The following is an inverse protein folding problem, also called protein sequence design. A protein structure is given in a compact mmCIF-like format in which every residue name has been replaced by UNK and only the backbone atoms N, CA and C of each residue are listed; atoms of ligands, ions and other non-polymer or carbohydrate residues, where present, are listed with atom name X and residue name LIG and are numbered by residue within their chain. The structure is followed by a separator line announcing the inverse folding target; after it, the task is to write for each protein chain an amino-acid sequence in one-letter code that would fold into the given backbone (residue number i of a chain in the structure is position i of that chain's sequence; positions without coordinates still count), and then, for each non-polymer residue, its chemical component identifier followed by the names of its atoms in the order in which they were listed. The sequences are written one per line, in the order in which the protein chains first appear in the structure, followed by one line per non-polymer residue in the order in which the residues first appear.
data_IF_686057078593
#
_entry.id   IF_686057078593
#
_cell.length_a   1.000
_cell.length_b   1.000
_cell.length_c   1.000
_cell.angle_alpha   90.00
_cell.angle_beta   90.00
_cell.angle_gamma   90.00
#
_symmetry.space_group_name_H-M   'P 1'
#
loop_
_entity.id
_entity.type
_entity.pdbx_description
1 polymer ?
#
# COMPACT_ATOMS: atom_id res chain seq x y z
N UNK A 1 0.74 -37.39 5.45
CA UNK A 1 -0.53 -36.20 5.77
C UNK A 1 -0.29 -35.39 7.20
N UNK A 2 0.14 -34.38 6.95
CA UNK A 2 0.31 -33.42 8.31
C UNK A 2 1.13 -32.11 7.95
N UNK A 3 0.66 -31.35 6.27
CA UNK A 3 1.35 -30.36 6.05
C UNK A 3 0.34 -28.91 6.68
N UNK A 4 0.67 -28.49 7.97
CA UNK A 4 0.01 -28.03 8.57
C UNK A 4 0.91 -27.00 9.73
N UNK A 5 1.67 -26.24 9.50
CA UNK A 5 2.92 -25.12 10.02
C UNK A 5 3.54 -24.15 9.50
N UNK A 6 3.04 -23.81 8.08
CA UNK A 6 4.21 -22.82 7.84
C UNK A 6 3.34 -21.64 7.55
N UNK A 7 3.57 -20.81 7.85
CA UNK A 7 2.71 -19.38 7.65
C UNK A 7 2.01 -18.60 9.01
N UNK A 8 2.81 -17.98 9.65
CA UNK A 8 1.92 -17.14 10.55
C UNK A 8 0.88 -16.48 9.55
N UNK A 9 -0.28 -16.80 9.59
CA UNK A 9 -1.46 -16.07 9.11
C UNK A 9 -1.59 -15.09 9.89
N UNK A 10 -1.17 -13.64 8.74
CA UNK A 10 -1.47 -12.74 9.21
C UNK A 10 -2.85 -12.68 9.80
N UNK A 11 -3.45 -11.99 11.01
CA UNK A 11 -4.87 -12.83 11.22
C UNK A 11 -5.86 -11.74 10.41
N UNK A 12 -7.05 -12.36 10.50
CA UNK A 12 -8.20 -11.50 9.52
C UNK A 12 -8.31 -10.02 9.50
N UNK A 13 -8.29 -9.99 10.87
CA UNK A 13 -8.31 -8.41 11.87
C UNK A 13 -7.26 -7.26 11.44
N UNK A 14 -5.64 -7.56 11.61
CA UNK A 14 -4.33 -7.19 11.28
C UNK A 14 -4.38 -7.09 9.94
N UNK A 15 -5.20 -7.92 8.94
CA UNK A 15 -4.67 -7.33 7.54
C UNK A 15 -5.90 -6.52 7.57
N UNK A 16 -7.19 -5.98 7.58
CA UNK A 16 -7.89 -5.22 7.38
C UNK A 16 -7.33 -4.05 7.98
N UNK A 17 -6.70 -4.12 9.35
CA UNK A 17 -6.19 -3.17 9.58
C UNK A 17 -5.17 -2.15 8.74
N UNK A 18 -4.12 -3.30 8.15
CA UNK A 18 -3.45 -2.86 7.21
C UNK A 18 -4.14 -2.02 6.01
N UNK A 19 -4.61 -2.97 5.67
CA UNK A 19 -5.41 -2.83 4.19
C UNK A 19 -5.95 -1.01 4.67
N UNK A 20 -6.23 -0.69 5.59
CA UNK A 20 -7.27 0.95 6.09
C UNK A 20 -5.88 1.58 6.07
N UNK A 21 -5.34 1.52 7.02
CA UNK A 21 -3.82 2.31 7.06
C UNK A 21 -3.27 2.82 5.43
N UNK A 22 -3.26 1.47 4.24
CA UNK A 22 -2.88 1.86 3.62
C UNK A 22 -3.66 2.36 2.34
N UNK A 23 -5.00 1.84 2.52
CA UNK A 23 -5.80 2.53 1.86
C UNK A 23 -5.40 4.23 2.01
N UNK A 24 -5.90 4.73 3.53
CA UNK A 24 -6.07 6.38 3.85
C UNK A 24 -4.75 6.75 3.50
N UNK A 25 -3.57 6.20 3.65
CA UNK A 25 -1.85 6.63 3.30
C UNK A 25 -2.28 7.42 1.48
N UNK A 26 -2.49 6.31 0.66
CA UNK A 26 -2.92 6.40 -0.39
C UNK A 26 -3.79 8.20 -0.66
N UNK A 27 -4.71 7.39 -0.15
CA UNK A 27 -5.70 8.30 -0.67
C UNK A 27 -5.56 10.03 -0.41
N UNK A 28 -4.59 10.01 0.83
CA UNK A 28 -4.05 11.74 1.34
C UNK A 28 -2.92 12.24 0.32
N UNK A 29 -1.78 10.85 -0.18
CA UNK A 29 -1.33 11.14 -1.32
C UNK A 29 -2.09 11.79 -2.49
N UNK A 30 -2.99 11.36 -2.84
CA UNK A 30 -3.76 11.41 -4.22
C UNK A 30 -4.38 12.60 -3.72
N UNK A 31 -5.19 13.17 -2.72
CA UNK A 31 -5.76 14.61 -2.06
C UNK A 31 -4.48 15.44 -2.51
N UNK A 32 -3.52 15.06 -1.59
CA UNK A 32 -2.19 16.64 -0.98
C UNK A 32 -1.68 16.61 -2.80
N UNK A 33 -1.64 15.89 -3.54
CA UNK A 33 -0.22 15.84 -4.66
C UNK A 33 -1.37 15.64 -5.98
N UNK A 34 -2.30 14.61 -5.78
CA UNK A 34 -3.12 14.13 -7.14
C UNK A 34 -3.95 15.60 -7.59
N UNK A 35 -4.64 16.38 -6.23
CA UNK A 35 -5.72 17.37 -6.52
C UNK A 35 -7.21 16.74 -6.70
N UNK A 36 -7.15 15.12 -5.89
CA UNK A 36 -8.00 14.66 -5.80
C UNK A 36 -8.71 15.04 -4.86
N UNK A 37 -10.55 14.85 -5.33
CA UNK A 37 -11.25 15.23 -4.05
C UNK A 37 -11.20 14.29 -2.93
N UNK A 38 -11.64 14.19 -1.63
CA UNK A 38 -11.96 12.78 -0.59
C UNK A 38 -12.40 11.88 -1.20
N UNK A 39 -13.99 12.08 -1.60
CA UNK A 39 -14.81 10.80 -2.28
C UNK A 39 -13.87 10.12 -3.73
N UNK A 40 -13.02 10.68 -4.40
CA UNK A 40 -12.29 10.25 -5.73
C UNK A 40 -11.18 9.65 -4.84
N UNK A 41 -9.94 10.56 -4.37
CA UNK A 41 -8.90 9.60 -3.82
C UNK A 41 -9.61 8.35 -2.87
N UNK A 42 -10.99 8.32 -2.15
CA UNK A 42 -11.26 7.06 -1.35
C UNK A 42 -11.43 5.98 -2.55
N UNK A 43 -11.94 6.32 -3.67
CA UNK A 43 -12.59 5.18 -4.25
C UNK A 43 -11.29 4.74 -5.50
N UNK A 44 -9.92 5.82 -5.50
CA UNK A 44 -8.49 5.07 -6.23
C UNK A 44 -8.09 4.22 -4.95
N UNK A 45 -8.24 4.50 -3.94
CA UNK A 45 -7.52 3.97 -2.86
C UNK A 45 -8.13 2.49 -2.91
N UNK A 46 -9.48 2.38 -3.09
CA UNK A 46 -9.93 0.77 -2.60
C UNK A 46 -9.89 0.22 -4.14
N UNK A 47 -9.59 0.81 -5.44
CA UNK A 47 -9.22 -0.24 -6.33
C UNK A 47 -7.48 -0.21 -6.58
N UNK A 48 -6.50 0.73 -5.78
CA UNK A 48 -5.49 0.53 -5.65
C UNK A 48 -4.91 -1.06 -4.69
N UNK A 49 -5.91 -0.79 -3.98
CA UNK A 49 -5.95 -1.70 -2.32
C UNK A 49 -7.17 -2.12 -2.60
N UNK A 50 -7.22 -3.56 -3.24
CA UNK A 50 -8.59 -4.41 -3.05
C UNK A 50 -8.62 -5.50 -2.03
N UNK A 51 -9.43 -5.72 -1.43
CA UNK A 51 -9.45 -7.10 -0.10
C UNK A 51 -9.20 -7.87 -0.98
N UNK A 52 -8.41 -9.33 -0.67
CA UNK A 52 -7.89 -10.13 -0.68
C UNK A 52 -8.32 -11.18 -0.18
N UNK A 53 -9.76 -12.07 -0.01
CA UNK A 53 -9.63 -13.41 0.43
C UNK A 53 -8.33 -13.98 1.18
N UNK A 54 -8.79 -14.82 2.01
CA UNK A 54 -7.40 -15.56 3.12
C UNK A 54 -6.69 -16.95 1.82
N UNK A 55 -7.82 -17.03 1.03
CA UNK A 55 -7.51 -17.90 -0.22
C UNK A 55 -6.46 -17.63 -1.19
N UNK A 56 -6.29 -16.05 -1.23
CA UNK A 56 -5.82 -15.62 -2.43
C UNK A 56 -4.47 -16.39 -2.41
N UNK A 57 -3.32 -16.37 -3.51
CA UNK A 57 -2.21 -16.96 -3.29
C UNK A 57 -1.30 -15.91 -3.40
N UNK A 58 -1.80 -14.85 -3.67
CA UNK A 58 -0.93 -13.40 -3.62
C UNK A 58 -1.18 -12.59 -2.35
N UNK A 59 -1.79 -13.07 -1.66
CA UNK A 59 -2.38 -12.13 -0.20
C UNK A 59 -1.12 -11.31 -0.22
N UNK A 60 -1.54 -10.16 0.21
CA UNK A 60 -0.58 -9.11 1.21
C UNK A 60 0.51 -8.76 0.22
N UNK A 61 1.03 -9.14 -1.08
CA UNK A 61 1.44 -8.72 -2.40
C UNK A 61 1.30 -7.08 -2.46
N UNK A 62 0.21 -6.50 -2.43
CA UNK A 62 -0.15 -5.21 -3.03
C UNK A 62 0.67 -4.34 -1.44
N UNK A 63 1.13 -4.75 -0.87
CA UNK A 63 1.68 -3.97 0.51
C UNK A 63 3.86 -4.14 -0.05
N UNK A 64 3.81 -4.57 -0.69
CA UNK A 64 5.35 -4.57 -0.77
C UNK A 64 6.15 -3.41 -0.81
N UNK A 65 5.38 -2.51 -1.47
CA UNK A 65 6.09 -0.83 -1.42
C UNK A 65 4.77 0.02 -0.50
N UNK A 66 5.59 1.33 -0.20
CA UNK A 66 5.13 2.34 0.58
C UNK A 66 3.76 2.65 -0.93
N UNK A 67 2.78 2.99 0.49
CA UNK A 67 1.70 3.80 -0.50
C UNK A 67 2.26 4.93 -1.22
N UNK A 68 3.44 5.56 -0.85
CA UNK A 68 3.74 7.08 -1.70
C UNK A 68 4.07 6.56 -3.40
N UNK A 69 4.83 4.99 -3.33
CA UNK A 69 5.30 4.75 -4.27
C UNK A 69 3.78 4.40 -5.59
N UNK A 70 3.23 3.78 -4.88
CA UNK A 70 1.94 3.52 -5.53
C UNK A 70 1.03 4.46 -6.17
N UNK A 71 1.05 5.53 -5.26
CA UNK A 71 0.53 6.72 -5.19
C UNK A 71 1.20 7.31 -6.62
N UNK A 72 2.89 7.71 -6.46
CA UNK A 72 3.09 8.29 -7.11
C UNK A 72 3.17 7.45 -8.73
N UNK A 73 3.47 6.26 -8.85
CA UNK A 73 2.87 5.54 -9.85
C UNK A 73 1.56 5.75 -10.31
N UNK A 74 0.47 5.76 -9.57
CA UNK A 74 -0.95 5.72 -9.65
C UNK A 74 -0.88 7.49 -10.71
N UNK A 75 -0.34 9.09 -10.24
CA UNK A 75 -0.23 10.02 -10.97
C UNK A 75 0.45 9.95 -11.51
N UNK A 76 1.75 9.83 -11.83
CA UNK A 76 2.70 9.92 -13.11
C UNK A 76 3.04 8.95 -13.84
N UNK A 77 2.36 7.19 -13.42
CA UNK A 77 2.73 6.47 -14.25
C UNK A 77 4.32 6.14 -14.20
N UNK A 78 4.57 4.94 -14.96
CA UNK A 78 5.74 3.97 -14.67
C UNK A 78 7.16 4.37 -14.70
N UNK A 79 7.17 5.34 -15.39
CA UNK A 79 8.76 6.05 -15.51
C UNK A 79 8.89 7.41 -14.60
N UNK A 80 7.73 7.63 -13.46
CA UNK A 80 7.58 8.72 -12.61
C UNK A 80 8.97 9.28 -11.79
N UNK A 81 9.77 8.29 -11.70
CA UNK A 81 11.21 8.38 -10.92
C UNK A 81 12.34 8.37 -11.72
N UNK A 82 12.21 8.68 -13.21
CA UNK A 82 13.05 9.15 -13.96
C UNK A 82 12.64 10.43 -14.48
N UNK A 83 11.26 10.73 -14.75
CA UNK A 83 10.72 12.16 -15.20
C UNK A 83 10.88 12.60 -13.93
N UNK A 84 10.73 12.63 -12.62
CA UNK A 84 10.35 13.55 -11.38
C UNK A 84 11.15 12.40 -10.31
N UNK A 85 12.58 12.54 -10.28
CA UNK A 85 13.39 11.99 -9.41
C UNK A 85 13.41 12.79 -8.05
N UNK A 86 12.73 13.80 -7.85
CA UNK A 86 12.07 14.34 -6.46
C UNK A 86 11.30 13.80 -5.65
N UNK A 87 10.47 12.70 -6.62
CA UNK A 87 9.38 12.46 -5.87
C UNK A 87 9.68 10.88 -5.53
N UNK A 88 10.96 10.30 -5.59
CA UNK A 88 11.51 8.94 -5.43
C UNK A 88 11.54 8.81 -4.10
N UNK A 89 11.85 9.47 -3.32
CA UNK A 89 11.41 9.76 -1.59
C UNK A 89 10.10 10.30 -0.98
N UNK A 90 9.98 9.84 -0.12
CA UNK A 90 8.73 10.56 0.52
C UNK A 90 9.24 12.02 1.27
N UNK A 91 8.75 13.02 0.91
CA UNK A 91 9.00 13.95 2.22
C UNK A 91 8.63 13.01 3.53
N UNK A 92 9.98 14.08 4.17
CA UNK A 92 9.84 13.58 6.03
C UNK A 92 8.66 13.55 6.21
N UNK A 93 8.01 14.60 6.35
CA UNK A 93 6.43 14.95 6.83
C UNK A 93 5.63 13.83 6.57
N UNK A 94 5.93 12.99 5.69
CA UNK A 94 5.11 11.51 4.92
C UNK A 94 5.44 11.08 5.91
N UNK A 95 6.93 10.88 6.31
CA UNK A 95 7.65 9.60 6.75
C UNK A 95 7.28 9.04 8.42
N UNK A 96 7.64 10.60 8.89
CA UNK A 96 7.22 10.77 10.60
C UNK A 96 5.88 10.28 10.81
N UNK A 97 5.65 9.98 9.86
CA UNK A 97 3.74 8.92 10.27
C UNK A 97 3.58 8.04 9.80
N UNK A 98 4.94 7.14 9.19
CA UNK A 98 4.38 5.80 8.27
C UNK A 98 5.40 5.28 9.26
N UNK A 99 5.65 5.80 10.05
CA UNK A 99 6.91 4.53 11.22
C UNK A 99 6.05 3.55 11.55
N UNK A 100 5.88 2.70 10.80
CA UNK A 100 5.61 1.24 11.60
C UNK A 100 5.88 0.23 9.99
N UNK A 101 6.94 -0.34 10.65
CA UNK A 101 7.49 -0.76 9.05
C UNK A 101 6.92 -2.39 8.36
N UNK A 102 6.76 -2.30 7.37
CA UNK A 102 6.07 -3.13 6.63
C UNK A 102 6.54 -4.30 6.89
N UNK A 103 5.66 -5.42 7.20
CA UNK A 103 5.99 -6.41 7.67
C UNK A 103 7.32 -7.22 6.67
N UNK A 104 7.91 -8.12 6.34
CA UNK A 104 8.81 -8.41 5.73
C UNK A 104 8.06 -9.26 4.89
N UNK A 105 8.40 -9.26 3.55
CA UNK A 105 8.02 -10.50 2.59
C UNK A 105 8.02 -11.80 2.89
N UNK A 106 6.89 -12.12 2.79
CA UNK A 106 6.84 -13.46 3.16
C UNK A 106 8.20 -14.79 2.36
N UNK A 107 9.09 -14.92 3.00
CA UNK A 107 9.94 -16.07 2.64
C UNK A 107 9.01 -17.33 1.74
N UNK A 108 9.39 -17.68 1.14
CA UNK A 108 9.07 -18.97 0.36
C UNK A 108 8.93 -20.54 1.38
#
# INVERSE_FOLDING_TARGET
MAAGELGRRVNEEEYRAYLREERAAFARVLERYGSRTPDRARAEALAAYPYEPPESPYRDLVFHDEAWHWAMLHLHGERYWHEHPELLHAPEEYEQRVDRPNPPPPTP
#
